data_IF_149218194262
#
_entry.id   IF_149218194262
#
_cell.length_a   1.000
_cell.length_b   1.000
_cell.length_c   1.000
_cell.angle_alpha   90.00
_cell.angle_beta   90.00
_cell.angle_gamma   90.00
#
_symmetry.space_group_name_H-M   'P 1'
#
loop_
_entity.id
_entity.type
_entity.pdbx_description
1 polymer ?
#
# COMPACT_ATOMS: atom_id res chain seq x y z
N UNK A 1 10.24 10.19 6.84
CA UNK A 1 8.89 10.86 7.33
C UNK A 1 8.44 10.49 8.64
N UNK A 2 8.03 10.89 9.44
CA UNK A 2 6.91 10.44 10.82
C UNK A 2 5.62 9.47 10.25
N UNK A 3 5.52 8.89 10.81
CA UNK A 3 4.30 7.83 9.97
C UNK A 3 3.18 8.01 11.93
N UNK A 4 3.03 8.56 12.20
CA UNK A 4 2.24 8.89 13.12
C UNK A 4 2.03 8.28 14.42
N UNK A 5 3.43 7.42 14.94
CA UNK A 5 4.07 6.86 16.03
C UNK A 5 5.57 6.37 15.87
N UNK A 6 5.78 5.61 17.09
CA UNK A 6 7.16 5.54 17.56
C UNK A 6 8.00 6.81 17.30
N UNK A 7 7.66 7.71 17.57
CA UNK A 7 8.92 8.78 17.23
C UNK A 7 8.93 9.87 18.22
N UNK A 8 9.97 11.07 18.22
CA UNK A 8 10.33 11.53 19.00
C UNK A 8 10.30 12.71 18.16
N UNK A 9 9.37 14.47 18.77
CA UNK A 9 9.53 15.64 18.53
C UNK A 9 9.96 16.69 19.35
N UNK A 10 11.24 17.45 18.75
CA UNK A 10 11.60 18.57 19.18
C UNK A 10 10.18 19.76 19.19
N UNK A 11 9.84 20.19 20.19
CA UNK A 11 8.89 20.93 20.32
C UNK A 11 9.25 22.31 19.37
N UNK A 12 10.39 22.76 19.59
CA UNK A 12 10.44 23.94 18.44
C UNK A 12 10.26 23.67 17.24
N UNK A 13 10.76 22.01 16.35
CA UNK A 13 10.06 21.81 15.23
C UNK A 13 8.91 22.17 14.80
N UNK A 14 7.77 21.53 15.56
CA UNK A 14 6.53 21.28 15.66
C UNK A 14 5.87 23.01 16.07
N UNK A 15 6.44 23.75 16.30
CA UNK A 15 6.11 25.25 16.30
C UNK A 15 6.32 26.28 15.31
N UNK A 16 7.57 26.10 14.71
CA UNK A 16 8.54 26.23 13.79
C UNK A 16 7.25 25.63 12.94
N UNK A 17 7.04 24.75 12.19
CA UNK A 17 6.03 24.33 11.30
C UNK A 17 5.06 24.67 11.21
N UNK A 18 4.61 25.62 12.45
CA UNK A 18 3.16 25.80 12.43
C UNK A 18 2.22 24.52 12.85
N UNK A 19 2.48 24.29 14.07
CA UNK A 19 2.10 23.54 14.34
C UNK A 19 1.05 22.06 13.67
N UNK A 20 0.15 21.10 14.57
CA UNK A 20 -0.21 19.86 14.40
C UNK A 20 -1.71 20.78 13.22
N UNK A 21 -2.08 20.15 12.15
CA UNK A 21 -3.19 20.63 11.26
C UNK A 21 -4.26 19.65 11.39
N UNK A 22 -5.32 19.74 10.98
CA UNK A 22 -6.69 18.76 11.26
C UNK A 22 -7.23 18.60 9.45
N UNK A 23 -6.87 19.56 8.68
CA UNK A 23 -7.17 19.94 7.70
C UNK A 23 -6.74 18.70 6.60
N UNK A 24 -5.64 17.95 6.92
CA UNK A 24 -5.49 16.16 6.08
C UNK A 24 -5.65 14.96 7.03
N UNK A 25 -6.01 13.73 6.38
CA UNK A 25 -6.56 12.96 7.13
C UNK A 25 -5.07 12.58 7.75
N UNK A 26 -3.89 12.68 7.33
CA UNK A 26 -2.29 12.36 7.83
C UNK A 26 -1.68 13.61 8.16
N UNK A 27 -1.75 13.85 9.54
CA UNK A 27 -1.69 15.19 10.10
C UNK A 27 -0.23 14.94 10.24
N UNK A 28 0.44 13.70 10.22
CA UNK A 28 1.68 13.53 10.15
C UNK A 28 3.03 13.53 9.05
N UNK A 29 2.23 13.56 8.11
CA UNK A 29 2.87 13.21 6.82
C UNK A 29 2.87 14.84 6.60
N UNK A 30 1.98 15.78 6.46
CA UNK A 30 1.67 17.24 6.50
C UNK A 30 3.20 17.81 7.54
N UNK A 31 2.78 17.64 9.05
CA UNK A 31 3.57 18.04 9.23
C UNK A 31 5.14 17.82 9.48
N UNK A 32 5.63 16.41 8.28
CA UNK A 32 7.07 16.27 8.48
C UNK A 32 7.18 16.96 6.66
N UNK A 33 6.89 17.06 6.02
CA UNK A 33 6.62 17.87 4.83
C UNK A 33 7.34 19.80 5.50
N UNK A 34 6.43 20.10 6.01
CA UNK A 34 6.32 21.55 6.01
C UNK A 34 7.38 21.56 7.34
N UNK A 35 7.90 20.72 8.52
CA UNK A 35 9.19 20.65 9.15
C UNK A 35 10.64 20.38 8.60
N UNK A 36 10.55 19.60 7.26
CA UNK A 36 11.61 19.69 6.27
C UNK A 36 11.69 20.63 5.21
N UNK A 37 10.77 21.42 4.82
CA UNK A 37 10.78 23.02 4.08
C UNK A 37 11.70 23.55 5.57
N UNK A 38 11.39 23.69 6.19
CA UNK A 38 12.03 25.13 7.54
C UNK A 38 13.67 24.10 7.60
N UNK A 39 13.83 22.89 6.78
CA UNK A 39 15.16 22.92 7.24
C UNK A 39 15.65 21.84 8.46
N UNK A 40 14.71 21.46 8.74
CA UNK A 40 14.43 20.65 10.04
C UNK A 40 14.72 18.70 9.22
N UNK A 41 15.89 17.57 9.96
CA UNK A 41 16.12 17.00 9.19
C UNK A 41 15.33 15.73 10.10
N UNK A 42 14.44 14.81 9.60
CA UNK A 42 14.34 13.57 10.39
C UNK A 42 15.00 12.24 10.18
N UNK A 43 15.15 11.90 11.19
CA UNK A 43 16.39 10.81 11.57
C UNK A 43 15.89 9.53 12.23
N UNK A 44 15.98 8.45 11.36
CA UNK A 44 15.13 7.16 11.21
C UNK A 44 16.48 6.42 12.14
N UNK A 45 16.29 5.62 13.47
CA UNK A 45 16.96 4.37 14.44
C UNK A 45 16.14 3.28 14.00
N UNK A 46 17.45 2.56 12.64
CA UNK A 46 17.02 1.11 12.27
C UNK A 46 16.84 -0.02 13.79
N UNK A 47 17.82 0.25 14.67
CA UNK A 47 17.99 -0.88 15.72
C UNK A 47 17.20 -0.61 16.59
N UNK A 48 15.80 0.54 16.74
CA UNK A 48 14.78 0.60 17.78
C UNK A 48 13.58 0.16 17.51
N UNK A 49 13.41 -1.22 17.55
CA UNK A 49 12.25 -1.56 17.43
C UNK A 49 11.00 -1.23 18.35
N UNK A 50 10.25 -0.64 17.36
CA UNK A 50 8.67 -0.35 18.49
C UNK A 50 7.73 -1.18 18.07
N UNK A 51 6.71 -2.04 18.98
CA UNK A 51 6.40 -3.51 18.33
C UNK A 51 5.04 -2.45 17.86
N UNK A 52 4.27 -2.87 16.73
CA UNK A 52 2.77 -2.46 16.04
C UNK A 52 1.84 -3.33 16.39
N UNK A 53 0.63 -3.35 16.33
CA UNK A 53 -0.28 -4.04 15.63
C UNK A 53 -1.07 -3.84 14.72
N UNK A 54 -0.76 -4.96 13.72
CA UNK A 54 -1.06 -5.11 12.57
C UNK A 54 -2.58 -5.50 12.68
N UNK A 55 -3.68 -4.81 11.16
CA UNK A 55 -4.90 -5.25 11.19
C UNK A 55 -5.40 -6.95 10.86
N UNK A 56 -5.84 -7.40 11.15
CA UNK A 56 -6.19 -8.41 11.48
C UNK A 56 -7.28 -9.41 10.47
N UNK A 57 -8.18 -8.19 10.04
CA UNK A 57 -8.86 -8.72 8.81
C UNK A 57 -8.40 -8.33 7.00
N UNK A 58 -8.91 -8.41 6.42
CA UNK A 58 -8.63 -7.71 5.20
C UNK A 58 -9.91 -6.03 5.06
N UNK A 59 -10.87 -6.03 5.94
CA UNK A 59 -11.34 -4.78 5.90
C UNK A 59 -11.14 -4.12 6.75
N UNK A 60 -10.10 -4.45 7.57
CA UNK A 60 -9.70 -3.09 8.71
C UNK A 60 -8.61 -2.88 7.85
N UNK A 61 -7.75 -3.87 7.19
CA UNK A 61 -6.23 -3.32 6.09
C UNK A 61 -7.07 -2.56 5.27
N UNK A 62 -7.91 -2.56 4.48
CA UNK A 62 -8.97 -1.68 3.39
C UNK A 62 -9.01 -0.54 3.93
N UNK A 63 -9.45 -0.05 5.12
CA UNK A 63 -10.33 1.06 5.46
C UNK A 63 -8.85 1.57 6.14
N UNK A 64 -7.94 0.80 6.33
CA UNK A 64 -6.58 2.15 6.80
C UNK A 64 -5.80 2.18 5.68
N UNK A 65 -5.61 1.17 4.75
CA UNK A 65 -4.97 1.66 3.39
C UNK A 65 -5.74 3.11 2.69
N UNK A 66 -7.25 3.05 2.71
CA UNK A 66 -7.88 4.08 2.44
C UNK A 66 -7.61 5.26 3.06
N UNK A 67 -7.55 5.41 4.24
CA UNK A 67 -7.37 7.06 4.91
C UNK A 67 -5.91 7.26 4.81
N UNK A 68 -5.13 6.34 4.38
CA UNK A 68 -3.32 6.48 3.74
C UNK A 68 -3.08 7.17 3.13
N UNK A 69 -4.34 6.70 1.99
CA UNK A 69 -4.18 7.05 0.45
C UNK A 69 -4.65 7.93 -0.13
N UNK A 70 -6.60 8.85 0.36
CA UNK A 70 -6.74 9.53 0.96
C UNK A 70 -6.43 11.03 1.56
N UNK A 71 -5.34 10.61 2.23
CA UNK A 71 -4.74 11.69 3.44
C UNK A 71 -3.21 12.09 2.51
N UNK A 72 -2.97 11.26 2.35
CA UNK A 72 -1.98 11.25 1.43
C UNK A 72 -2.25 12.39 0.15
N UNK A 73 -2.88 12.20 -0.90
CA UNK A 73 -3.55 12.81 -1.73
C UNK A 73 -3.73 14.38 -1.11
N UNK A 74 -4.60 14.38 -0.01
CA UNK A 74 -4.97 15.99 0.60
C UNK A 74 -3.56 16.75 0.42
N UNK A 75 -2.73 16.18 1.59
CA UNK A 75 -1.51 16.71 1.80
C UNK A 75 -0.56 17.10 0.56
N UNK A 76 -0.73 16.43 -0.43
CA UNK A 76 -0.02 16.61 -1.92
C UNK A 76 -0.29 17.90 -2.52
N UNK A 77 -1.71 17.89 -2.33
CA UNK A 77 -2.47 18.76 -2.76
C UNK A 77 -2.67 20.43 -2.12
N UNK A 78 -1.79 19.76 -0.69
CA UNK A 78 -1.83 21.25 0.60
C UNK A 78 -0.45 22.07 -0.32
N UNK A 79 0.83 20.70 0.12
CA UNK A 79 2.02 21.50 0.17
C UNK A 79 2.88 21.07 -1.86
N UNK A 80 2.45 20.60 -2.47
CA UNK A 80 3.37 20.34 -4.00
C UNK A 80 3.39 21.35 -4.40
N UNK A 81 2.88 22.84 -3.89
CA UNK A 81 3.54 24.31 -4.51
C UNK A 81 4.16 24.93 -3.53
N UNK A 82 4.35 24.80 -2.39
CA UNK A 82 5.56 25.08 -1.62
C UNK A 82 6.89 24.17 -1.99
N UNK A 83 6.84 22.65 -2.30
CA UNK A 83 7.66 21.50 -2.30
C UNK A 83 8.48 22.15 -3.67
N UNK A 84 7.68 22.47 -4.82
CA UNK A 84 7.82 22.95 -6.00
C UNK A 84 8.78 24.09 -6.11
N UNK A 85 8.00 25.29 -5.20
CA UNK A 85 8.57 26.65 -5.20
C UNK A 85 10.09 26.45 -4.07
N UNK A 86 10.03 25.91 -3.37
CA UNK A 86 11.26 25.74 -1.97
C UNK A 86 13.03 26.04 -3.08
N UNK A 87 13.33 27.19 -3.56
CA UNK A 87 14.25 27.33 -4.51
C UNK A 87 15.65 26.91 -2.96
N UNK A 88 15.60 26.63 -1.85
CA UNK A 88 16.61 26.01 -1.27
C UNK A 88 17.23 24.79 -1.19
N UNK A 89 16.04 23.82 -1.91
CA UNK A 89 16.26 22.55 -2.23
C UNK A 89 16.40 22.40 -3.61
N UNK A 90 17.34 21.55 -4.14
CA UNK A 90 18.04 21.28 -5.54
C UNK A 90 16.65 20.10 -6.26
N UNK A 91 16.92 20.89 -7.33
CA UNK A 91 15.75 20.35 -8.47
C UNK A 91 15.53 18.87 -7.96
N UNK A 92 16.88 18.01 -7.80
CA UNK A 92 16.23 15.85 -7.40
C UNK A 92 15.67 16.42 -6.34
N UNK A 93 15.73 16.73 -4.95
CA UNK A 93 14.99 17.06 -3.96
C UNK A 93 13.68 17.11 -4.39
N UNK A 94 13.28 17.94 -4.51
CA UNK A 94 12.13 18.56 -5.29
C UNK A 94 11.44 17.66 -6.00
N UNK A 95 11.87 17.17 -7.04
CA UNK A 95 11.34 16.17 -7.66
C UNK A 95 11.10 14.76 -6.84
N UNK A 96 11.88 14.16 -6.19
CA UNK A 96 11.97 13.21 -5.58
C UNK A 96 10.56 13.40 -4.52
N UNK A 97 10.57 14.29 -3.61
CA UNK A 97 9.42 14.85 -2.74
C UNK A 97 7.81 15.12 -3.29
N UNK A 98 7.78 15.49 -4.74
CA UNK A 98 6.50 15.56 -5.85
C UNK A 98 6.10 14.24 -6.03
N UNK A 99 7.12 13.24 -6.07
CA UNK A 99 7.00 12.10 -6.83
C UNK A 99 6.30 11.08 -4.88
N UNK A 100 7.04 11.19 -4.19
CA UNK A 100 6.79 10.30 -2.81
C UNK A 100 4.93 10.92 -2.92
N UNK A 101 4.82 12.36 -2.57
CA UNK A 101 3.61 12.64 -2.34
C UNK A 101 2.65 12.44 -3.09
N UNK A 102 2.47 12.19 -4.51
CA UNK A 102 1.95 11.69 -5.38
C UNK A 102 1.82 10.42 -5.43
N UNK A 103 2.85 9.81 -4.44
CA UNK A 103 2.73 8.11 -4.79
C UNK A 103 1.63 7.44 -4.31
N UNK A 104 0.38 7.84 -3.89
CA UNK A 104 -0.74 7.33 -3.96
C UNK A 104 -1.50 7.09 -4.67
N UNK A 105 -1.28 8.50 -6.00
CA UNK A 105 -1.72 8.00 -7.36
C UNK A 105 -1.23 6.57 -8.24
N UNK A 106 -0.63 6.30 -8.02
CA UNK A 106 -0.14 4.54 -8.20
C UNK A 106 -1.24 3.86 -8.16
N UNK A 107 -2.14 3.69 -7.00
CA UNK A 107 -3.53 2.94 -7.15
C UNK A 107 -4.45 3.01 -8.35
N UNK A 108 -4.83 4.51 -8.55
CA UNK A 108 -5.56 5.03 -9.97
C UNK A 108 -4.76 4.28 -11.05
N UNK A 109 -3.29 4.79 -11.10
CA UNK A 109 -2.70 4.08 -12.47
C UNK A 109 -2.67 2.73 -13.04
N UNK A 110 -3.05 1.93 -11.51
CA UNK A 110 -3.11 0.50 -11.81
C UNK A 110 -4.47 0.02 -12.31
N UNK A 111 -5.18 0.79 -11.35
CA UNK A 111 -7.18 0.32 -11.59
C UNK A 111 -6.91 0.87 -13.47
N UNK A 112 -7.12 2.07 -13.93
CA UNK A 112 -7.17 2.40 -14.71
C UNK A 112 -6.24 1.84 -15.99
N UNK A 113 -5.00 0.61 -15.74
CA UNK A 113 -4.18 -0.09 -16.53
C UNK A 113 -5.04 -1.08 -16.62
N UNK A 114 -5.43 -1.90 -15.28
CA UNK A 114 -6.21 -3.04 -15.07
C UNK A 114 -7.65 -3.21 -16.19
N UNK A 115 -8.53 -1.74 -16.13
CA UNK A 115 -9.56 -1.64 -16.79
C UNK A 115 -9.27 -2.04 -18.27
N UNK A 116 -8.11 -1.14 -18.43
CA UNK A 116 -7.78 -0.63 -19.82
C UNK A 116 -7.25 -2.02 -20.91
N UNK A 117 -7.10 -2.77 -19.83
CA UNK A 117 -6.02 -4.56 -20.47
C UNK A 117 -7.62 -5.35 -20.71
N UNK A 118 -8.56 -5.01 -20.01
CA UNK A 118 -10.20 -5.89 -20.27
C UNK A 118 -10.49 -5.43 -21.20
N UNK A 119 -10.51 -4.28 -21.89
CA UNK A 119 -11.09 -3.50 -22.89
C UNK A 119 -9.97 -3.88 -24.16
N UNK A 120 -9.10 -3.58 -24.08
CA UNK A 120 -7.81 -3.56 -25.49
C UNK A 120 -8.03 -4.86 -25.72
N UNK A 121 -7.84 -6.44 -25.16
CA UNK A 121 -7.71 -7.36 -25.29
C UNK A 121 -9.31 -7.81 -25.89
N UNK A 122 -10.54 -7.39 -25.58
CA UNK A 122 -11.94 -7.12 -25.87
C UNK A 122 -11.58 -6.39 -27.67
N UNK A 123 -10.91 -6.02 -28.09
CA UNK A 123 -10.68 -5.54 -28.99
C UNK A 123 -9.71 -5.87 -30.28
N UNK A 124 -8.88 -7.63 -29.62
CA UNK A 124 -8.56 -8.38 -30.31
C UNK A 124 -7.09 -7.82 -30.68
N UNK A 125 -6.66 -6.30 -29.95
CA UNK A 125 -5.63 -5.98 -30.28
C UNK A 125 -4.71 -6.77 -28.86
N UNK A 126 -3.50 -6.79 -29.26
CA UNK A 126 -2.20 -7.52 -28.02
C UNK A 126 -1.79 -6.50 -27.20
N UNK A 127 -1.99 -6.89 -25.87
CA UNK A 127 -1.98 -5.92 -24.64
C UNK A 127 -0.06 -5.62 -24.47
N UNK A 128 0.41 -6.21 -25.08
CA UNK A 128 2.12 -6.48 -24.39
C UNK A 128 2.23 -4.81 -23.56
N UNK A 129 2.13 -3.94 -24.62
CA UNK A 129 2.68 -2.38 -24.10
C UNK A 129 1.74 -2.45 -22.38
N UNK A 130 0.47 -2.96 -22.32
CA UNK A 130 0.24 -2.65 -21.49
C UNK A 130 0.34 -3.40 -20.28
N UNK A 131 0.47 -4.86 -20.40
CA UNK A 131 1.30 -5.54 -19.59
C UNK A 131 2.90 -5.22 -19.24
N UNK A 132 2.93 -4.80 -20.07
CA UNK A 132 4.46 -3.92 -19.44
C UNK A 132 4.63 -2.91 -18.24
N UNK A 133 4.13 -2.37 -18.46
CA UNK A 133 3.38 -1.09 -17.83
C UNK A 133 2.74 -1.34 -16.46
N UNK A 134 1.92 -2.09 -16.25
CA UNK A 134 1.44 -2.58 -14.98
C UNK A 134 2.51 -3.31 -14.34
N UNK A 135 3.13 -4.01 -14.79
CA UNK A 135 4.13 -4.74 -14.19
C UNK A 135 5.20 -4.18 -13.41
N UNK A 136 5.48 -2.37 -14.45
CA UNK A 136 6.63 -1.65 -14.38
C UNK A 136 5.61 -1.09 -12.76
N UNK A 137 4.47 -0.28 -12.88
CA UNK A 137 3.59 0.11 -12.21
C UNK A 137 3.92 -1.00 -10.83
N UNK A 138 3.70 -1.72 -10.78
CA UNK A 138 3.55 -2.81 -9.74
C UNK A 138 4.81 -3.05 -9.03
N UNK A 139 6.01 -2.81 -9.80
CA UNK A 139 7.49 -3.08 -9.26
C UNK A 139 7.83 -1.49 -9.08
N UNK A 140 7.37 -0.59 -9.08
CA UNK A 140 7.67 1.03 -8.52
C UNK A 140 6.87 0.91 -7.46
N UNK A 141 5.61 0.16 -7.28
CA UNK A 141 5.14 0.07 -5.77
C UNK A 141 5.64 -0.99 -4.93
N UNK A 142 6.15 -1.41 -5.11
CA UNK A 142 7.03 -2.66 -4.68
C UNK A 142 8.41 -1.92 -4.21
N UNK A 143 8.63 -1.28 -5.27
CA UNK A 143 10.25 -0.27 -4.93
C UNK A 143 10.14 0.72 -4.11
N UNK A 144 9.01 1.19 -4.27
CA UNK A 144 8.91 2.20 -3.21
C UNK A 144 8.19 2.15 -1.90
N UNK A 145 7.64 0.38 -1.85
CA UNK A 145 7.57 0.16 -0.19
C UNK A 145 9.25 -0.47 -0.11
N UNK A 146 9.92 -0.60 -0.57
CA UNK A 146 11.34 -1.23 -0.48
C UNK A 146 11.78 -0.25 -0.20
N UNK A 147 12.26 0.82 -0.54
CA UNK A 147 13.07 2.25 -0.85
C UNK A 147 12.26 2.83 1.20
N UNK A 148 11.38 2.80 0.84
CA UNK A 148 10.78 3.11 2.55
C UNK A 148 11.52 2.45 3.42
N UNK A 149 12.05 1.76 3.64
CA UNK A 149 12.92 0.82 4.22
C UNK A 149 14.68 0.47 3.98
N UNK A 150 14.88 1.02 2.94
CA UNK A 150 16.04 1.07 2.34
C UNK A 150 16.71 2.39 3.03
N UNK A 151 16.28 3.11 2.23
CA UNK A 151 16.77 4.91 2.58
C UNK A 151 16.80 5.30 4.17
N UNK A 152 15.88 4.39 4.86
CA UNK A 152 16.33 4.29 6.31
C UNK A 152 17.28 3.76 6.42
N UNK A 153 17.33 2.80 6.21
CA UNK A 153 19.55 2.14 6.33
C UNK A 153 20.21 2.53 5.82
N UNK A 154 20.74 4.14 4.62
CA UNK A 154 21.25 4.48 4.05
C UNK A 154 21.54 5.90 4.72
N UNK A 155 20.40 6.43 5.58
CA UNK A 155 20.43 7.63 6.30
C UNK A 155 21.48 7.54 8.08
N UNK A 156 21.56 5.99 8.01
CA UNK A 156 22.07 6.05 9.48
C UNK A 156 23.36 5.18 9.56
N UNK A 157 23.69 4.72 7.96
CA UNK A 157 24.80 4.22 7.55
C UNK A 157 26.25 5.41 7.65
N UNK A 158 26.22 5.63 8.85
CA UNK A 158 27.33 7.16 9.02
C UNK A 158 28.36 6.26 10.23
N UNK A 159 27.67 4.98 10.71
CA UNK A 159 28.33 4.82 11.70
C UNK A 159 28.48 3.52 11.89
N UNK A 160 30.21 2.96 11.77
CA UNK A 160 31.20 1.62 11.54
C UNK A 160 30.54 0.27 12.33
N UNK A 161 28.96 0.22 13.17
CA UNK A 161 29.08 -0.43 13.88
C UNK A 161 27.94 -2.01 13.52
N UNK A 162 27.45 -1.62 12.27
CA UNK A 162 26.24 -2.34 11.94
C UNK A 162 27.33 -3.93 11.07
N UNK A 163 28.18 -3.83 10.46
CA UNK A 163 28.73 -4.74 10.38
C UNK A 163 29.29 -6.40 11.11
N UNK A 164 28.30 -6.01 12.33
CA UNK A 164 28.39 -7.39 13.22
C UNK A 164 26.81 -8.32 13.41
N UNK A 165 25.45 -7.20 13.03
CA UNK A 165 24.62 -8.08 13.48
C UNK A 165 24.08 -8.74 12.12
N UNK A 166 24.42 -8.45 10.96
CA UNK A 166 24.68 -8.78 9.70
C UNK A 166 24.99 -10.66 9.75
N UNK A 167 26.30 -10.55 10.76
CA UNK A 167 26.83 -11.99 10.63
C UNK A 167 26.18 -13.31 10.83
N UNK A 168 24.66 -13.07 11.95
CA UNK A 168 24.31 -14.24 12.96
C UNK A 168 22.91 -14.85 12.24
N UNK A 169 22.71 -14.29 10.88
CA UNK A 169 21.82 -15.11 9.92
C UNK A 169 22.76 -15.66 9.13
N UNK A 170 22.87 -17.51 9.47
CA UNK A 170 23.53 -18.16 8.44
C UNK A 170 22.77 -18.74 6.73
N UNK A 171 23.24 -17.89 5.63
CA UNK A 171 21.82 -17.75 4.82
C UNK A 171 22.76 -18.73 3.79
N UNK A 172 22.63 -20.03 4.35
CA UNK A 172 22.67 -21.28 3.27
C UNK A 172 21.82 -21.06 2.48
N UNK A 173 20.44 -20.71 2.06
CA UNK A 173 19.64 -20.61 1.13
C UNK A 173 20.62 -20.36 -0.37
N UNK A 174 20.23 -21.43 -1.08
CA UNK A 174 20.92 -20.99 -2.64
C UNK A 174 20.28 -19.99 -3.04
N UNK A 175 21.13 -19.08 -4.13
CA UNK A 175 20.36 -18.11 -4.54
C UNK A 175 19.07 -18.52 -5.05
N UNK A 176 19.02 -19.31 -6.06
CA UNK A 176 17.69 -19.85 -6.68
C UNK A 176 16.77 -20.40 -5.91
N UNK A 177 16.74 -20.22 -4.72
CA UNK A 177 15.78 -20.74 -3.55
C UNK A 177 15.04 -18.98 -3.00
N UNK A 178 16.21 -18.30 -3.29
CA UNK A 178 15.99 -17.03 -2.74
C UNK A 178 14.88 -15.93 -4.09
N UNK A 179 15.32 -16.43 -4.92
CA UNK A 179 14.68 -15.56 -6.09
C UNK A 179 13.66 -16.42 -6.38
N UNK A 180 13.07 -17.73 -6.43
CA UNK A 180 11.67 -18.21 -6.08
C UNK A 180 10.57 -17.54 -4.98
N UNK A 181 11.28 -17.42 -4.12
CA UNK A 181 10.72 -17.23 -2.95
C UNK A 181 10.42 -16.05 -3.07
N UNK A 182 11.45 -15.21 -3.77
CA UNK A 182 11.17 -13.68 -3.98
C UNK A 182 9.97 -13.09 -4.92
N UNK A 183 9.68 -13.89 -6.11
CA UNK A 183 8.83 -14.01 -7.30
C UNK A 183 7.49 -14.32 -6.54
N UNK A 184 7.39 -15.44 -5.70
CA UNK A 184 6.47 -16.15 -5.05
C UNK A 184 5.67 -14.88 -4.28
N UNK A 185 6.14 -14.41 -3.56
CA UNK A 185 5.91 -13.36 -2.35
C UNK A 185 5.73 -11.87 -3.46
N UNK A 186 6.23 -11.93 -4.55
CA UNK A 186 6.19 -10.18 -4.95
C UNK A 186 4.69 -10.43 -6.27
N UNK A 187 4.97 -11.80 -6.83
CA UNK A 187 3.45 -12.23 -7.42
C UNK A 187 1.92 -11.89 -6.63
N UNK A 188 2.20 -12.75 -5.31
CA UNK A 188 0.87 -12.30 -4.42
C UNK A 188 1.06 -10.96 -3.92
N UNK A 189 1.81 -10.16 -4.21
CA UNK A 189 1.73 -8.97 -3.28
C UNK A 189 1.23 -8.50 -4.39
N UNK A 190 1.50 -8.53 -5.84
CA UNK A 190 0.84 -7.68 -7.11
C UNK A 190 -0.83 -8.19 -7.16
N UNK A 191 -0.89 -9.37 -6.83
CA UNK A 191 -2.17 -9.74 -6.46
C UNK A 191 -3.20 -9.38 -5.65
N UNK A 192 -2.74 -8.60 -4.64
CA UNK A 192 -3.12 -8.25 -3.43
C UNK A 192 -3.49 -7.36 -3.80
N UNK A 193 -2.43 -5.95 -4.04
CA UNK A 193 -2.43 -4.84 -4.08
C UNK A 193 -3.19 -4.11 -5.38
N UNK A 194 -3.62 -5.07 -6.61
CA UNK A 194 -3.96 -4.84 -7.55
C UNK A 194 -5.64 -5.05 -6.83
N UNK A 195 -5.68 -6.24 -5.92
CA UNK A 195 -7.85 -6.11 -5.63
C UNK A 195 -8.07 -5.11 -4.62
N UNK A 196 -6.87 -4.38 -4.51
CA UNK A 196 -7.34 -3.13 -3.29
C UNK A 196 -7.11 -1.76 -3.81
N UNK A 197 -6.79 -1.91 -5.42
CA UNK A 197 -6.71 -0.35 -5.86
C UNK A 197 -8.12 0.07 -6.68
N UNK A 198 -8.98 -0.10 -6.62
CA UNK A 198 -10.62 0.02 -7.10
C UNK A 198 -10.74 0.75 -5.43
N UNK A 199 -10.48 0.41 -3.87
CA UNK A 199 -11.05 1.54 -3.14
C UNK A 199 -9.71 1.80 -2.57
N UNK A 200 -8.90 2.26 -2.90
CA UNK A 200 -7.76 3.29 -2.87
C UNK A 200 -7.95 4.59 -3.93
N UNK A 201 -8.17 4.27 -5.50
CA UNK A 201 -8.32 5.07 -6.50
C UNK A 201 -9.53 5.83 -5.82
N UNK A 202 -10.47 5.59 -5.09
CA UNK A 202 -11.89 6.54 -4.72
C UNK A 202 -11.30 7.26 -3.76
N UNK A 203 -10.44 6.78 -3.09
CA UNK A 203 -9.72 7.57 -1.31
C UNK A 203 -8.62 8.38 -1.91
N UNK A 204 -8.08 8.94 -3.01
CA UNK A 204 -7.49 9.03 -3.76
C UNK A 204 -7.68 10.59 -4.56
N UNK A 205 -9.07 10.28 -5.15
CA UNK A 205 -10.01 11.02 -6.09
C UNK A 205 -10.81 12.19 -4.95
N UNK A 206 -10.93 11.00 -3.94
CA UNK A 206 -11.74 11.74 -2.79
C UNK A 206 -10.55 13.02 -1.95
N UNK A 207 -9.48 12.59 -2.01
CA UNK A 207 -8.36 13.31 -1.07
C UNK A 207 -8.44 14.90 -2.16
N UNK A 208 -8.06 14.48 -3.56
CA UNK A 208 -7.57 15.47 -4.40
C UNK A 208 -9.05 16.25 -4.34
N UNK A 209 -10.28 15.72 -4.53
CA UNK A 209 -11.09 16.86 -4.33
C UNK A 209 -11.59 17.67 -3.22
N UNK A 210 -12.08 16.32 -2.49
CA UNK A 210 -12.61 16.99 -1.32
C UNK A 210 -11.52 17.81 0.51
N UNK A 211 -11.87 18.61 0.45
CA UNK A 211 -11.12 19.16 1.79
C UNK A 211 -11.46 18.36 3.20
N UNK A 212 -12.51 17.72 3.41
CA UNK A 212 -12.68 17.02 4.52
C UNK A 212 -12.81 15.78 4.61
N UNK A 213 -12.75 15.27 5.61
CA UNK A 213 -13.25 13.88 5.74
C UNK A 213 -13.21 12.91 7.02
N UNK A 214 -14.47 12.19 6.81
CA UNK A 214 -13.92 11.80 7.93
C UNK A 214 -13.41 10.70 8.62
N UNK A 215 -12.24 10.65 9.63
CA UNK A 215 -11.54 9.87 10.50
C UNK A 215 -12.10 8.38 10.87
N UNK A 216 -12.53 7.17 9.76
CA UNK A 216 -12.63 6.09 10.21
C UNK A 216 -11.47 5.39 10.78
N UNK A 217 -11.60 5.00 12.55
CA UNK A 217 -10.21 4.68 13.25
C UNK A 217 -9.51 3.12 12.78
N UNK A 218 -8.76 2.59 12.12
CA UNK A 218 -8.69 1.08 12.40
C UNK A 218 -8.85 0.26 13.49
N UNK A 219 -9.85 -0.54 14.27
CA UNK A 219 -9.44 -0.88 15.29
C UNK A 219 -8.37 -1.68 15.51
N UNK A 220 -8.54 -1.75 16.85
CA UNK A 220 -7.45 -2.14 17.74
C UNK A 220 -7.20 -2.94 18.52
N UNK A 221 -7.81 -4.87 18.55
CA UNK A 221 -8.07 -5.95 19.31
C UNK A 221 -6.82 -6.13 20.63
N UNK A 222 -5.68 -5.61 20.74
CA UNK A 222 -4.58 -5.96 21.36
C UNK A 222 -4.44 -7.53 21.44
N UNK A 223 -4.10 -8.16 20.45
CA UNK A 223 -3.98 -9.32 19.93
C UNK A 223 -2.68 -9.66 20.80
N UNK A 224 -1.96 -10.28 22.05
CA UNK A 224 -1.10 -10.98 22.60
C UNK A 224 -0.88 -12.42 21.99
N UNK A 225 0.29 -12.03 22.04
CA UNK A 225 0.92 -13.70 21.25
C UNK A 225 1.15 -14.48 22.01
N UNK A 226 0.45 -14.46 23.57
CA UNK A 226 0.93 -15.43 24.63
C UNK A 226 -0.08 -16.56 23.51
N UNK A 227 1.16 -18.09 23.64
CA UNK A 227 0.28 -19.35 23.48
C UNK A 227 -0.67 -19.93 24.23
N UNK A 228 -1.45 -18.60 25.12
CA UNK A 228 -2.73 -18.95 25.84
C UNK A 228 -3.82 -18.17 26.16
N UNK A 229 -4.66 -17.23 24.92
CA UNK A 229 -5.34 -16.67 24.81
C UNK A 229 -6.37 -17.70 23.86
N UNK A 230 -7.29 -17.70 24.60
CA UNK A 230 -8.40 -18.86 24.36
C UNK A 230 -9.03 -18.27 23.23
N UNK A 231 -9.37 -18.90 22.17
CA UNK A 231 -10.01 -18.78 20.90
C UNK A 231 -11.26 -17.99 21.66
N UNK A 232 -11.61 -17.73 22.18
CA UNK A 232 -12.87 -17.23 22.78
C UNK A 232 -12.98 -15.81 23.18
N UNK A 233 -12.07 -15.03 23.75
CA UNK A 233 -11.69 -14.13 24.03
C UNK A 233 -11.06 -13.17 22.60
N UNK A 234 -10.57 -13.47 21.93
CA UNK A 234 -10.51 -13.15 19.90
C UNK A 234 -11.82 -12.98 19.67
N UNK A 235 -12.58 -14.08 19.55
CA UNK A 235 -13.67 -13.60 18.72
C UNK A 235 -15.12 -12.94 19.38
N UNK A 236 -14.97 -12.45 21.02
CA UNK A 236 -15.78 -11.57 21.40
C UNK A 236 -15.10 -10.28 20.75
N UNK A 237 -13.77 -10.03 21.15
CA UNK A 237 -13.29 -8.46 20.49
C UNK A 237 -13.61 -8.55 18.90
N UNK A 238 -13.54 -9.61 17.66
CA UNK A 238 -14.15 -9.46 16.74
C UNK A 238 -15.33 -8.97 16.28
N UNK A 239 -16.48 -9.45 17.14
CA UNK A 239 -17.73 -9.50 17.07
C UNK A 239 -18.17 -8.11 17.22
N UNK A 240 -17.33 -6.66 17.93
CA UNK A 240 -17.87 -5.84 17.97
C UNK A 240 -17.48 -4.86 16.61
N UNK A 241 -16.57 -4.97 16.26
CA UNK A 241 -15.89 -4.40 14.88
C UNK A 241 -16.68 -4.88 13.50
N UNK A 242 -17.18 -5.98 13.35
CA UNK A 242 -17.31 -6.67 11.94
C UNK A 242 -18.01 -5.78 11.41
N UNK A 243 -18.48 -5.87 9.88
CA UNK A 243 -18.85 -5.47 8.98
C UNK A 243 -19.99 -6.22 8.88
N UNK A 244 -21.38 -5.40 9.22
CA UNK A 244 -22.70 -6.27 9.21
C UNK A 244 -23.37 -6.60 7.60
N UNK A 245 -23.10 -5.70 6.84
CA UNK A 245 -23.41 -5.68 5.30
C UNK A 245 -22.56 -5.83 3.97
N UNK A 246 -22.84 -6.43 3.21
CA UNK A 246 -22.10 -6.07 1.87
C UNK A 246 -21.89 -4.79 1.20
N UNK A 247 -21.23 -4.01 0.84
CA UNK A 247 -21.20 -2.66 0.29
C UNK A 247 -21.18 -3.08 -1.51
N UNK A 248 -21.10 -1.73 -1.82
CA UNK A 248 -20.79 -1.93 -3.38
C UNK A 248 -19.12 -2.21 -3.55
N UNK A 249 -18.55 -1.83 -2.97
CA UNK A 249 -17.04 -2.18 -2.92
C UNK A 249 -16.75 -3.72 -2.75
N UNK A 250 -17.40 -4.17 -2.19
CA UNK A 250 -17.11 -6.35 -2.29
C UNK A 250 -18.21 -6.72 -3.61
N UNK A 251 -18.84 -6.20 -3.97
CA UNK A 251 -19.95 -6.37 -5.00
C UNK A 251 -19.01 -6.18 -6.57
N UNK A 252 -18.58 -4.82 -6.24
CA UNK A 252 -17.32 -4.88 -7.44
C UNK A 252 -16.15 -5.81 -7.92
N UNK A 253 -15.94 -5.71 -6.31
CA UNK A 253 -14.47 -6.93 -6.04
C UNK A 253 -14.77 -8.18 -6.82
N UNK A 254 -15.85 -8.49 -6.06
CA UNK A 254 -16.64 -10.30 -6.43
C UNK A 254 -16.73 -10.31 -8.00
N UNK A 255 -17.27 -8.97 -8.74
CA UNK A 255 -17.50 -8.74 -10.43
C UNK A 255 -16.16 -8.57 -11.06
N UNK A 256 -15.01 -8.30 -10.55
CA UNK A 256 -13.61 -8.06 -11.24
C UNK A 256 -13.10 -9.78 -11.18
N UNK A 257 -13.21 -10.44 -9.50
CA UNK A 257 -12.74 -11.65 -9.17
C UNK A 257 -13.62 -12.75 -10.66
N UNK A 258 -14.44 -12.50 -10.78
CA UNK A 258 -15.68 -13.26 -12.03
C UNK A 258 -15.19 -13.04 -13.06
N UNK A 259 -15.19 -11.68 -13.46
CA UNK A 259 -14.34 -11.42 -15.05
C UNK A 259 -13.07 -12.14 -15.19
N UNK A 260 -11.84 -11.53 -14.10
CA UNK A 260 -10.40 -12.09 -14.28
C UNK A 260 -10.56 -13.76 -14.59
N UNK A 261 -11.53 -14.24 -14.24
CA UNK A 261 -11.70 -15.98 -14.03
C UNK A 261 -11.68 -16.16 -15.39
N UNK A 262 -13.06 -15.59 -16.41
CA UNK A 262 -13.08 -15.94 -16.96
C UNK A 262 -12.55 -15.76 -18.29
N UNK A 263 -11.76 -14.60 -18.21
CA UNK A 263 -10.81 -13.65 -19.13
C UNK A 263 -9.55 -15.05 -18.90
N UNK A 264 -9.14 -15.54 -17.85
CA UNK A 264 -8.25 -16.48 -17.62
C UNK A 264 -8.27 -17.85 -18.32
N UNK A 265 -10.23 -18.14 -18.01
CA UNK A 265 -10.04 -19.75 -18.70
C UNK A 265 -10.46 -19.27 -20.49
N UNK A 266 -11.05 -17.82 -20.85
CA UNK A 266 -10.73 -17.84 -22.40
C UNK A 266 -9.25 -17.87 -22.81
N UNK A 267 -8.61 -17.33 -22.35
CA UNK A 267 -7.13 -17.23 -23.00
C UNK A 267 -6.86 -18.71 -22.98
N UNK A 268 -6.87 -19.70 -21.91
CA UNK A 268 -6.66 -20.76 -22.38
C UNK A 268 -6.96 -21.96 -23.30
N UNK A 269 -8.18 -21.87 -23.45
CA UNK A 269 -9.20 -22.77 -24.19
C UNK A 269 -9.39 -22.21 -25.39
N UNK A 270 -9.42 -21.18 -25.66
CA UNK A 270 -9.63 -19.94 -26.51
C UNK A 270 -8.48 -19.87 -27.79
N UNK A 271 -7.58 -19.37 -27.29
CA UNK A 271 -6.34 -18.53 -27.51
C UNK A 271 -4.97 -19.87 -27.28
N UNK A 272 -5.00 -20.34 -26.45
CA UNK A 272 -3.97 -21.32 -26.28
C UNK A 272 -2.65 -21.03 -25.35
N UNK A 273 -2.10 -21.51 -24.46
CA UNK A 273 -1.46 -21.33 -23.67
C UNK A 273 -0.17 -20.79 -23.61
N UNK A 274 0.71 -21.30 -25.20
CA UNK A 274 1.64 -20.56 -25.30
C UNK A 274 1.69 -19.23 -26.10
N UNK A 275 0.47 -18.72 -26.60
CA UNK A 275 0.32 -17.59 -27.32
C UNK A 275 0.09 -16.14 -26.51
N UNK A 276 -0.36 -16.26 -25.20
CA UNK A 276 -0.68 -15.63 -24.27
C UNK A 276 -0.19 -16.05 -22.40
N UNK A 277 0.82 -16.96 -22.64
CA UNK A 277 1.25 -17.10 -21.20
C UNK A 277 1.38 -15.86 -20.07
N UNK A 278 2.20 -14.38 -20.84
CA UNK A 278 2.12 -13.65 -19.92
C UNK A 278 1.02 -12.99 -19.81
N UNK A 279 -0.34 -12.99 -20.15
CA UNK A 279 -1.74 -12.32 -20.39
C UNK A 279 -2.57 -13.34 -19.55
N UNK A 280 -2.45 -14.64 -19.43
CA UNK A 280 -2.23 -15.98 -18.46
C UNK A 280 -2.02 -15.54 -17.09
N UNK A 281 -0.97 -15.76 -17.02
CA UNK A 281 0.09 -15.30 -15.40
C UNK A 281 -0.86 -13.76 -14.91
N UNK A 282 -1.01 -12.97 -15.52
CA UNK A 282 -1.30 -11.55 -15.64
C UNK A 282 -2.75 -12.02 -14.54
N UNK A 283 -3.89 -12.24 -15.61
CA UNK A 283 -5.27 -12.67 -15.40
C UNK A 283 -5.29 -13.60 -14.11
N UNK A 284 -4.62 -14.50 -14.24
CA UNK A 284 -4.70 -15.45 -13.11
C UNK A 284 -4.06 -14.56 -11.66
N UNK A 285 -3.01 -14.01 -11.56
CA UNK A 285 -2.82 -13.15 -10.72
C UNK A 285 -4.13 -12.09 -10.42
N UNK A 286 -4.39 -11.36 -10.85
CA UNK A 286 -5.43 -10.58 -10.81
C UNK A 286 -6.86 -11.59 -9.99
N UNK A 287 -7.17 -12.90 -10.49
CA UNK A 287 -8.38 -13.66 -10.16
C UNK A 287 -8.25 -13.86 -9.04
N UNK A 288 -7.14 -14.11 -8.91
CA UNK A 288 -6.32 -14.47 -7.08
C UNK A 288 -6.77 -13.78 -6.27
N UNK A 289 -6.01 -12.16 -6.46
CA UNK A 289 -6.44 -10.97 -5.60
C UNK A 289 -7.34 -11.03 -5.34
N UNK A 290 -8.50 -10.59 -6.20
CA UNK A 290 -9.94 -10.36 -6.01
C UNK A 290 -10.80 -11.63 -5.21
N UNK A 291 -10.55 -12.56 -5.64
CA UNK A 291 -11.13 -13.53 -5.02
C UNK A 291 -10.46 -13.13 -3.71
N UNK A 292 -9.56 -13.55 -3.14
CA UNK A 292 -9.32 -13.22 -1.93
C UNK A 292 -9.67 -12.57 -1.10
N UNK A 293 -9.84 -11.14 -1.32
CA UNK A 293 -10.27 -9.89 -0.83
C UNK A 293 -11.95 -10.53 -0.94
N UNK A 294 -12.52 -10.75 -1.97
CA UNK A 294 -13.72 -10.84 -1.85
C UNK A 294 -14.41 -11.91 -0.68
N UNK A 295 -13.63 -12.99 -1.16
CA UNK A 295 -13.86 -14.11 -0.22
C UNK A 295 -13.64 -14.11 1.17
N UNK A 296 -12.85 -13.12 1.54
CA UNK A 296 -12.60 -12.86 2.67
C UNK A 296 -13.46 -11.52 3.80
N UNK A 297 -13.64 -10.43 2.66
CA UNK A 297 -14.90 -9.89 2.71
C UNK A 297 -15.94 -10.02 2.88
N UNK A 298 -16.32 -11.37 2.43
CA UNK A 298 -17.95 -12.07 2.48
C UNK A 298 -17.54 -13.12 3.87
N UNK A 299 -16.62 -13.32 4.21
CA UNK A 299 -16.43 -14.22 5.41
C UNK A 299 -16.65 -13.44 6.64
N UNK A 300 -16.44 -12.19 6.78
CA UNK A 300 -16.18 -11.26 7.77
C UNK A 300 -17.81 -10.87 7.68
N UNK A 301 -18.61 -10.64 6.85
CA UNK A 301 -20.10 -10.18 7.05
C UNK A 301 -20.83 -11.10 7.61
N UNK A 302 -20.73 -12.54 6.86
CA UNK A 302 -21.34 -13.81 7.51
C UNK A 302 -21.11 -14.57 8.47
N UNK A 303 -19.24 -14.52 9.18
CA UNK A 303 -19.65 -14.24 10.50
C UNK A 303 -19.59 -13.54 11.49
N UNK A 304 -20.23 -12.44 11.33
CA UNK A 304 -20.87 -11.21 12.07
C UNK A 304 -22.47 -11.12 12.09
N UNK A 305 -23.05 -12.17 11.41
CA UNK A 305 -24.61 -12.52 11.78
C UNK A 305 -24.47 -13.77 12.93
#
# INVERSE_FOLDING_TARGET
QFNGTAGIWRKEAILNAGGWKDDTITEDLDLSYRAQLHGYKVVFLEDVDTPAELPISINDFKSQQYRWSKGAAQTARKLIGEVLRAKQLSLFVRYHAAFHLFSSLLFLTCLLQTLLLVAIESLCVEPTILILTNIINAILMFITSYIGNSEAKRLTLNDNSHRQLDKKNNNNEHFLLKLVKFLFHFLLFISLIQAICLHNTIAVIDGLIRKKGEFKRTPKYSVETTKYQSKKSINDKKIHYQRKSIDWFALADITLAIVFILKTLHCIFFVGIWVKFGTIVLYSSLAVGYCVVSVASLLEVYTSK
#
